data_IF_207785280441
#
_entry.id   IF_207785280441
#
_cell.length_a   1.000
_cell.length_b   1.000
_cell.length_c   1.000
_cell.angle_alpha   90.00
_cell.angle_beta   90.00
_cell.angle_gamma   90.00
#
_symmetry.space_group_name_H-M   'P 1'
#
loop_
_entity.id
_entity.type
_entity.pdbx_description
1 polymer ?
#
# COMPACT_ATOMS: atom_id res chain seq x y z
N UNK A 1 26.09 30.31 -17.03
CA UNK A 1 25.85 28.50 -16.57
C UNK A 1 24.42 28.84 -15.82
N UNK A 2 23.16 28.53 -16.64
CA UNK A 2 22.28 28.74 -15.71
C UNK A 2 21.96 27.35 -15.51
N UNK A 3 21.34 27.74 -13.79
CA UNK A 3 21.42 26.48 -13.06
C UNK A 3 19.58 25.85 -13.14
N UNK A 4 20.01 24.92 -13.87
CA UNK A 4 18.24 24.39 -14.01
C UNK A 4 17.90 24.22 -12.98
N UNK A 5 16.54 24.34 -12.98
CA UNK A 5 16.01 24.22 -11.34
C UNK A 5 15.71 22.78 -11.30
N UNK A 6 16.31 22.33 -10.02
CA UNK A 6 15.82 20.69 -9.90
C UNK A 6 14.51 20.81 -9.70
N UNK A 7 13.67 19.97 -10.02
CA UNK A 7 12.50 19.46 -9.66
C UNK A 7 12.32 19.35 -8.29
N UNK A 8 11.77 20.42 -7.97
CA UNK A 8 11.06 20.18 -5.97
C UNK A 8 9.99 19.48 -6.30
N UNK A 9 10.22 17.87 -5.86
CA UNK A 9 9.39 16.75 -5.28
C UNK A 9 8.67 17.25 -3.86
N UNK A 10 7.61 17.77 -4.00
CA UNK A 10 6.69 17.92 -2.70
C UNK A 10 7.26 16.65 -1.69
N UNK A 11 8.39 16.62 -0.61
CA UNK A 11 8.67 16.04 0.41
C UNK A 11 7.55 15.08 0.77
N UNK A 12 6.34 14.96 0.85
CA UNK A 12 5.55 14.08 1.16
C UNK A 12 4.86 13.42 -0.26
N UNK A 13 5.32 13.30 -1.52
CA UNK A 13 4.91 12.75 -2.27
C UNK A 13 5.34 11.65 -2.29
N UNK A 14 6.76 11.07 -2.68
CA UNK A 14 7.29 9.86 -1.87
C UNK A 14 6.77 8.66 -1.11
N UNK A 15 6.81 9.13 0.35
CA UNK A 15 5.69 8.14 1.29
C UNK A 15 4.23 8.12 1.26
N UNK A 16 3.39 9.04 0.37
CA UNK A 16 2.05 8.74 0.26
C UNK A 16 1.81 8.08 -1.25
N UNK A 17 2.56 8.26 -2.13
CA UNK A 17 2.67 7.18 -3.38
C UNK A 17 3.09 5.49 -2.72
N UNK A 18 4.32 5.76 -1.80
CA UNK A 18 4.61 4.48 -1.48
C UNK A 18 3.25 3.18 -0.48
N UNK A 19 2.89 4.34 0.42
CA UNK A 19 1.81 4.11 1.41
C UNK A 19 0.44 3.29 0.73
N UNK A 20 0.07 4.21 -0.40
CA UNK A 20 -0.37 2.99 -1.69
C UNK A 20 -0.87 1.95 -1.70
N UNK A 21 0.59 2.07 -2.24
CA UNK A 21 1.16 1.03 -3.26
C UNK A 21 1.25 -0.04 -2.25
N UNK A 22 1.94 0.00 -1.17
CA UNK A 22 1.92 -0.84 0.03
C UNK A 22 0.60 -1.44 0.16
N UNK A 23 -0.13 -0.71 0.49
CA UNK A 23 -1.54 -0.81 1.10
C UNK A 23 -2.18 -1.81 0.31
N UNK A 24 -2.43 -1.19 -0.91
CA UNK A 24 -3.25 -2.32 -2.29
C UNK A 24 -2.51 -3.29 -2.52
N UNK A 25 -0.80 -3.55 -2.25
CA UNK A 25 -0.66 -4.70 -2.68
C UNK A 25 -0.74 -5.97 -0.96
N UNK A 26 -1.37 -5.23 -0.13
CA UNK A 26 -0.84 -6.07 0.93
C UNK A 26 -2.49 -6.49 1.22
N UNK A 27 -3.72 -5.71 0.79
CA UNK A 27 -4.90 -5.96 0.52
C UNK A 27 -5.49 -6.83 -0.75
N UNK A 28 -4.37 -6.75 -1.66
CA UNK A 28 -4.56 -7.73 -3.03
C UNK A 28 -4.09 -8.86 -2.87
N UNK A 29 -2.47 -9.40 -2.56
CA UNK A 29 -2.13 -10.22 -1.97
C UNK A 29 -3.09 -11.27 -0.76
N UNK A 30 -3.73 -10.10 0.09
CA UNK A 30 -4.93 -11.06 1.12
C UNK A 30 -6.01 -11.59 0.34
N UNK A 31 -6.27 -11.07 -0.55
CA UNK A 31 -7.69 -11.61 -1.41
C UNK A 31 -7.14 -12.89 -2.40
N UNK A 32 -6.08 -12.57 -2.70
CA UNK A 32 -5.77 -13.84 -3.69
C UNK A 32 -4.80 -15.22 -2.67
N UNK A 33 -4.59 -15.03 -1.22
CA UNK A 33 -4.05 -15.88 0.01
C UNK A 33 -4.78 -16.37 0.75
N UNK A 34 -6.36 -16.58 0.45
CA UNK A 34 -7.75 -16.49 1.23
C UNK A 34 -7.89 -18.37 1.10
N UNK A 35 -7.21 -18.69 0.61
CA UNK A 35 -7.06 -20.49 0.21
C UNK A 35 -6.81 -21.10 2.03
N UNK A 36 -7.39 -22.44 2.38
CA UNK A 36 -7.19 -22.46 3.88
C UNK A 36 -5.30 -23.15 3.64
N UNK A 37 -4.73 -23.74 2.62
CA UNK A 37 -3.59 -24.47 2.70
C UNK A 37 -2.84 -23.28 2.25
N UNK A 38 -3.02 -21.97 2.11
CA UNK A 38 -1.90 -20.73 2.49
C UNK A 38 -1.99 -19.67 3.21
N UNK A 39 -3.30 -20.69 4.65
CA UNK A 39 -3.34 -19.51 5.90
C UNK A 39 -1.98 -19.50 6.32
N UNK A 40 -1.62 -18.67 7.72
CA UNK A 40 -0.95 -18.71 8.69
C UNK A 40 -1.48 -20.09 9.50
N UNK A 41 -0.66 -20.63 10.20
CA UNK A 41 -1.05 -22.46 10.92
C UNK A 41 -0.69 -21.94 12.12
N UNK A 42 -0.86 -20.17 13.07
CA UNK A 42 -1.14 -20.10 13.92
C UNK A 42 -2.49 -19.35 13.95
N UNK A 43 -3.45 -19.78 14.93
CA UNK A 43 -4.22 -19.12 14.93
C UNK A 43 -4.61 -17.48 15.16
N UNK A 44 -3.28 -17.26 15.74
CA UNK A 44 -3.34 -15.94 16.45
C UNK A 44 -2.87 -14.71 15.09
N UNK A 45 -1.90 -15.13 14.31
CA UNK A 45 -1.12 -14.86 12.91
C UNK A 45 -2.72 -14.88 12.18
N UNK A 46 -3.14 -16.06 12.02
CA UNK A 46 -4.45 -15.76 10.93
C UNK A 46 -5.55 -15.09 11.08
N UNK A 47 -5.70 -14.55 12.52
CA UNK A 47 -6.45 -13.35 12.97
C UNK A 47 -5.63 -12.15 12.74
N UNK A 48 -4.52 -11.80 13.02
CA UNK A 48 -3.56 -10.60 12.48
C UNK A 48 -3.95 -10.33 11.01
N UNK A 49 -3.51 -11.31 10.75
CA UNK A 49 -3.40 -11.25 9.31
C UNK A 49 -4.60 -11.04 8.54
N UNK A 50 -5.80 -11.29 9.26
CA UNK A 50 -6.89 -11.04 8.14
C UNK A 50 -7.66 -9.50 8.99
N UNK A 51 -7.17 -9.03 10.58
CA UNK A 51 -7.38 -7.59 10.62
C UNK A 51 -6.43 -6.62 9.80
N UNK A 52 -5.06 -7.25 9.64
CA UNK A 52 -4.25 -6.10 8.88
C UNK A 52 -4.95 -6.48 7.36
N UNK A 53 -5.17 -7.36 6.48
CA UNK A 53 -5.81 -7.20 5.04
C UNK A 53 -7.39 -6.14 5.44
N UNK A 54 -8.03 -6.49 5.82
CA UNK A 54 -8.80 -5.16 6.15
C UNK A 54 -8.61 -3.94 6.19
N UNK A 55 -7.83 -3.37 7.44
CA UNK A 55 -6.98 -2.49 7.85
C UNK A 55 -6.05 -2.10 6.70
N UNK A 56 -5.39 -2.71 5.54
CA UNK A 56 -5.12 -1.88 4.82
C UNK A 56 -5.84 -1.54 3.56
N UNK A 57 -6.67 -2.62 3.10
CA UNK A 57 -7.79 -1.26 2.12
C UNK A 57 -8.46 -0.39 2.58
N UNK A 58 -8.58 -0.35 4.26
CA UNK A 58 -9.48 0.52 4.26
C UNK A 58 -8.83 2.01 4.53
N UNK A 59 -7.29 1.67 4.91
CA UNK A 59 -6.19 2.84 4.83
C UNK A 59 -5.87 3.31 3.22
N UNK A 60 -6.03 2.40 2.76
CA UNK A 60 -5.68 2.68 1.18
C UNK A 60 -6.75 3.40 0.51
N UNK A 61 -7.94 2.77 0.65
CA UNK A 61 -9.11 4.13 0.48
C UNK A 61 -9.18 5.28 1.09
N UNK A 62 -8.78 5.14 2.64
CA UNK A 62 -8.49 6.39 3.13
C UNK A 62 -7.24 7.69 2.45
N UNK A 63 -6.23 7.03 2.09
CA UNK A 63 -5.25 7.38 1.79
C UNK A 63 -5.56 8.14 0.32
N UNK A 64 -6.48 7.63 -0.70
CA UNK A 64 -6.95 8.16 -1.82
C UNK A 64 -7.82 9.04 -1.75
N UNK A 65 -8.91 8.97 -1.04
CA UNK A 65 -9.28 10.76 -0.53
C UNK A 65 -8.30 11.24 0.36
N UNK A 66 -7.89 11.19 0.81
CA UNK A 66 -6.33 12.21 1.43
C UNK A 66 -5.85 12.76 0.35
N UNK A 67 -5.04 12.07 -0.70
CA UNK A 67 -3.94 12.43 -1.67
C UNK A 67 -5.32 13.42 -2.26
N UNK A 68 -6.61 13.28 -2.87
CA UNK A 68 -7.20 14.16 -3.81
C UNK A 68 -7.83 15.20 -2.95
N UNK A 69 -7.47 15.05 -1.20
CA UNK A 69 -7.96 16.38 -0.81
C UNK A 69 -6.91 17.19 -0.93
N UNK A 70 -5.67 16.87 -0.41
CA UNK A 70 -4.08 17.73 0.02
C UNK A 70 -3.13 17.84 -1.54
N UNK A 71 -3.15 16.77 -1.97
CA UNK A 71 -1.89 17.02 -3.81
C UNK A 71 -2.40 17.10 -4.43
N UNK A 72 -4.31 16.90 -4.30
CA UNK A 72 -5.21 16.87 -6.32
C UNK A 72 -5.16 15.93 -6.78
N UNK A 73 -5.65 15.90 -7.91
CA UNK A 73 -5.81 14.56 -8.74
C UNK A 73 -5.04 13.73 -9.09
N UNK A 74 -4.46 14.70 -9.73
CA UNK A 74 -3.37 14.24 -10.90
C UNK A 74 -2.17 13.49 -9.94
N UNK A 75 -1.60 13.71 -8.88
CA UNK A 75 -0.79 12.88 -7.86
C UNK A 75 -1.37 11.74 -7.35
N UNK A 76 -3.00 11.63 -7.11
CA UNK A 76 -4.02 10.69 -6.73
C UNK A 76 -3.84 9.24 -7.67
N UNK A 77 -4.11 10.13 -8.69
CA UNK A 77 -4.34 9.17 -9.87
C UNK A 77 -3.04 8.19 -10.49
N UNK A 78 -2.00 8.78 -10.38
CA UNK A 78 -0.71 8.34 -10.53
C UNK A 78 -0.23 7.46 -9.29
N UNK A 79 -0.73 7.59 -8.41
CA UNK A 79 -0.64 6.35 -6.90
C UNK A 79 -1.49 5.76 -7.22
N UNK A 80 -2.74 5.83 -7.56
CA UNK A 80 -3.91 4.78 -7.97
C UNK A 80 -2.76 3.92 -8.88
N UNK A 81 -2.92 4.32 -10.49
CA UNK A 81 -2.45 3.58 -11.81
C UNK A 81 -1.13 2.60 -11.33
N UNK A 82 -0.15 3.66 -10.67
CA UNK A 82 1.24 2.53 -10.07
C UNK A 82 0.46 1.35 -8.80
N UNK A 83 -0.52 1.81 -7.70
CA UNK A 83 -0.87 0.89 -7.20
C UNK A 83 -1.60 -0.48 -7.83
N UNK A 84 -2.19 -0.42 -8.94
CA UNK A 84 -2.74 -1.21 -10.01
C UNK A 84 -2.14 -1.66 -10.71
N UNK A 85 -1.12 -1.71 -11.15
CA UNK A 85 0.03 -1.82 -12.03
C UNK A 85 0.87 -2.64 -11.08
N UNK A 86 0.96 -2.70 -10.07
CA UNK A 86 1.73 -3.48 -8.79
C UNK A 86 1.13 -4.62 -8.71
N UNK A 87 -0.43 -4.41 -8.30
CA UNK A 87 -0.85 -6.03 -8.57
C UNK A 87 -1.53 -6.27 -9.61
N UNK A 88 -1.38 -5.96 -10.77
CA UNK A 88 -1.15 -6.82 -11.50
C UNK A 88 -0.04 -7.25 -12.03
N UNK A 89 1.51 -7.31 -11.64
CA UNK A 89 2.84 -7.57 -11.04
C UNK A 89 2.46 -8.95 -10.82
N UNK A 90 1.91 -8.52 -9.39
CA UNK A 90 1.34 -9.73 -8.10
C UNK A 90 0.93 -10.70 -8.93
N UNK A 91 -0.28 -10.24 -9.65
CA UNK A 91 -1.34 -11.06 -9.65
C UNK A 91 -0.68 -12.15 -11.02
N UNK A 92 0.43 -12.07 -11.89
CA UNK A 92 0.93 -12.94 -13.06
C UNK A 92 1.99 -13.83 -12.04
N UNK A 93 2.21 -13.68 -10.95
CA UNK A 93 3.32 -14.49 -9.99
C UNK A 93 2.86 -15.82 -9.56
N UNK A 94 1.58 -15.60 -9.38
CA UNK A 94 0.40 -17.23 -8.79
C UNK A 94 0.83 -17.58 -7.37
N UNK A 95 0.10 -18.32 -6.52
CA UNK A 95 0.01 -18.37 -5.44
C UNK A 95 0.89 -18.92 -4.78
N UNK A 96 1.47 -17.87 -3.70
CA UNK A 96 3.21 -18.89 -3.41
C UNK A 96 2.58 -18.61 -1.42
N UNK A 97 3.66 -19.71 -0.71
CA UNK A 97 3.28 -19.88 0.16
C UNK A 97 3.75 -18.62 1.15
N UNK A 98 4.74 -17.87 0.65
CA UNK A 98 5.13 -16.56 1.54
C UNK A 98 4.08 -15.28 1.52
N UNK A 99 2.88 -15.35 0.74
CA UNK A 99 2.11 -14.46 0.67
C UNK A 99 1.56 -14.04 1.86
N UNK A 100 1.15 -14.78 2.82
CA UNK A 100 0.81 -14.19 4.10
C UNK A 100 1.44 -13.35 4.73
N UNK A 101 3.08 -13.73 4.63
CA UNK A 101 3.78 -12.80 5.26
C UNK A 101 4.83 -11.45 4.41
N UNK A 102 4.06 -11.71 3.47
CA UNK A 102 4.42 -10.33 2.26
C UNK A 102 3.62 -9.25 2.57
N UNK A 103 1.96 -9.76 2.91
CA UNK A 103 0.82 -9.02 3.20
C UNK A 103 1.09 -8.73 4.05
N UNK A 104 1.26 -8.97 5.35
CA UNK A 104 1.80 -8.31 6.42
C UNK A 104 2.33 -6.89 6.94
N UNK A 105 3.53 -8.09 6.20
CA UNK A 105 4.86 -6.70 5.97
C UNK A 105 4.56 -5.68 5.16
N UNK A 106 4.12 -5.31 3.94
CA UNK A 106 3.18 -4.46 3.21
C UNK A 106 2.23 -3.82 3.94
N UNK A 107 1.43 -4.54 4.57
CA UNK A 107 0.13 -3.87 5.31
C UNK A 107 0.95 -2.84 6.54
N UNK A 108 1.67 -3.32 7.64
CA UNK A 108 2.62 -3.02 8.78
C UNK A 108 3.39 -1.32 8.22
N UNK A 109 4.05 -1.82 7.15
CA UNK A 109 5.22 -0.92 6.38
C UNK A 109 4.28 0.19 5.80
N UNK A 110 2.75 0.04 4.91
CA UNK A 110 1.88 0.56 4.76
C UNK A 110 1.35 1.54 5.73
N UNK A 111 0.75 1.03 6.54
CA UNK A 111 -0.01 1.84 7.20
C UNK A 111 1.06 2.73 8.50
N UNK A 112 2.24 2.13 8.53
CA UNK A 112 3.29 3.32 8.89
C UNK A 112 3.28 4.35 8.08
N UNK A 113 3.63 4.25 6.91
CA UNK A 113 4.05 5.23 5.86
C UNK A 113 2.85 6.62 5.82
N UNK A 114 1.22 5.74 5.53
CA UNK A 114 0.32 6.41 5.81
C UNK A 114 0.02 7.11 7.04
N UNK A 115 0.48 6.52 8.05
CA UNK A 115 0.58 7.54 9.35
C UNK A 115 1.41 8.46 9.56
N UNK A 116 2.32 8.61 8.85
CA UNK A 116 3.34 9.43 9.22
C UNK A 116 3.48 10.28 7.86
N UNK A 117 2.70 9.67 6.80
CA UNK A 117 2.35 11.21 5.52
C UNK A 117 1.16 12.16 6.48
N UNK A 118 0.23 11.08 6.98
CA UNK A 118 -1.26 11.81 7.60
C UNK A 118 -0.42 13.22 8.74
N UNK A 119 0.05 12.54 9.78
CA UNK A 119 0.50 13.28 11.00
C UNK A 119 1.79 13.95 10.22
N UNK A 120 2.69 13.47 9.86
CA UNK A 120 3.93 14.93 9.63
C UNK A 120 3.69 15.98 8.28
N UNK A 121 2.50 15.84 8.27
CA UNK A 121 2.40 17.00 6.90
C UNK A 121 3.24 17.41 6.54
N UNK A 122 3.86 16.81 5.41
CA UNK A 122 5.11 17.03 4.55
C UNK A 122 3.82 17.83 3.14
#
# INVERSE_FOLDING_TARGET
MESRPEPHYPSGMQPFLLSVVLLSGAAFIHTRSAVPEMRPANATADRVWKLLGRAAFLAWLGMLVWGVVHLGILPTLVALLASLAVNALIAQRGPRPAWPGLSMFFAVTGLGLAAATVLGRI
#
